data_IF_215618474181
#
_entry.id   IF_215618474181
#
_cell.length_a   1.000
_cell.length_b   1.000
_cell.length_c   1.000
_cell.angle_alpha   90.00
_cell.angle_beta   90.00
_cell.angle_gamma   90.00
#
_symmetry.space_group_name_H-M   'P 1'
#
loop_
_entity.id
_entity.type
_entity.pdbx_description
1 polymer ?
#
# COMPACT_ATOMS: atom_id res chain seq x y z
N UNK A 1 6.99 8.38 23.73
CA UNK A 1 8.01 7.48 22.75
C UNK A 1 6.70 6.20 22.07
N UNK A 2 5.73 5.81 22.28
CA UNK A 2 4.66 5.53 21.57
C UNK A 2 3.95 6.37 20.45
N UNK A 3 3.44 7.27 20.98
CA UNK A 3 2.42 8.40 20.35
C UNK A 3 3.54 8.88 19.53
N UNK A 4 4.83 9.42 19.36
CA UNK A 4 5.49 9.71 18.46
C UNK A 4 5.73 8.53 17.19
N UNK A 5 5.71 7.13 17.93
CA UNK A 5 5.85 6.13 16.71
C UNK A 5 4.51 5.81 16.32
N UNK A 6 3.37 5.81 16.59
CA UNK A 6 2.11 5.76 16.16
C UNK A 6 1.90 6.63 14.90
N UNK A 7 2.32 8.15 15.02
CA UNK A 7 2.28 9.43 14.52
C UNK A 7 3.05 8.82 13.08
N UNK A 8 4.37 8.67 13.47
CA UNK A 8 5.53 7.93 12.26
C UNK A 8 4.57 6.87 11.34
N UNK A 9 3.95 5.79 11.86
CA UNK A 9 3.49 4.48 11.17
C UNK A 9 2.48 5.47 10.11
N UNK A 10 1.61 6.13 11.03
CA UNK A 10 0.53 7.45 9.98
C UNK A 10 1.02 7.55 8.68
N UNK A 11 2.04 8.50 9.00
CA UNK A 11 3.03 9.08 7.82
C UNK A 11 3.37 8.21 7.58
N UNK A 12 3.78 7.33 7.71
CA UNK A 12 4.44 6.60 6.34
C UNK A 12 3.45 5.54 5.39
N UNK A 13 2.04 5.31 6.40
CA UNK A 13 0.73 4.79 5.66
C UNK A 13 0.43 5.18 4.47
N UNK A 14 0.34 6.81 4.77
CA UNK A 14 -0.42 7.80 3.68
C UNK A 14 0.43 8.08 2.37
N UNK A 15 1.61 8.02 2.71
CA UNK A 15 3.08 7.99 1.85
C UNK A 15 2.90 6.98 1.09
N UNK A 16 2.57 5.63 2.01
CA UNK A 16 2.59 4.53 0.63
C UNK A 16 0.91 4.68 0.03
N UNK A 17 -0.01 5.45 0.54
CA UNK A 17 -1.08 5.41 -0.27
C UNK A 17 -1.07 6.04 -1.56
N UNK A 18 0.15 7.28 -1.43
CA UNK A 18 0.55 7.90 -2.67
C UNK A 18 0.75 7.47 -3.63
N UNK A 19 2.40 6.94 -3.05
CA UNK A 19 3.22 6.09 -3.90
C UNK A 19 2.61 5.03 -4.66
N UNK A 20 1.26 3.54 -3.92
CA UNK A 20 0.38 2.92 -4.22
C UNK A 20 -0.58 3.67 -5.96
N UNK A 21 -0.51 4.81 -5.43
CA UNK A 21 -1.49 5.51 -6.87
C UNK A 21 -0.52 6.08 -7.70
N UNK A 22 0.14 6.34 -7.63
CA UNK A 22 1.39 6.59 -8.68
C UNK A 22 1.49 5.38 -9.54
N UNK A 23 2.14 3.92 -8.82
CA UNK A 23 2.42 3.07 -9.46
C UNK A 23 1.12 2.38 -10.61
N UNK A 24 -0.43 2.36 -10.12
CA UNK A 24 -1.29 2.52 -10.95
C UNK A 24 -1.44 2.57 -11.97
N UNK A 25 -0.89 4.11 -11.92
CA UNK A 25 -0.99 5.17 -12.97
C UNK A 25 0.06 4.97 -14.38
N UNK A 26 1.20 4.69 -13.62
CA UNK A 26 2.47 4.67 -14.36
C UNK A 26 2.09 3.05 -14.79
N UNK A 27 2.10 1.98 -14.45
CA UNK A 27 1.22 0.60 -14.55
C UNK A 27 0.55 0.76 -16.08
N UNK A 28 -0.86 1.90 -15.79
CA UNK A 28 -1.81 2.12 -16.77
C UNK A 28 -1.18 2.50 -18.40
N UNK A 29 0.16 3.73 -18.39
CA UNK A 29 0.86 4.30 -19.43
C UNK A 29 1.84 3.43 -19.58
N UNK A 30 2.51 2.32 -18.68
CA UNK A 30 3.23 0.99 -19.72
C UNK A 30 2.28 -0.23 -20.38
N UNK A 31 1.05 -0.48 -19.46
CA UNK A 31 0.19 -0.84 -20.25
C UNK A 31 0.05 -0.34 -22.09
N UNK A 32 -0.52 1.02 -21.88
CA UNK A 32 -1.09 1.55 -23.05
C UNK A 32 0.19 1.57 -23.87
N UNK A 33 1.64 1.85 -23.51
CA UNK A 33 2.57 1.71 -24.31
C UNK A 33 3.00 -0.17 -24.52
N UNK A 34 2.88 -0.72 -24.27
CA UNK A 34 2.66 -2.06 -24.39
C UNK A 34 1.35 -2.76 -25.57
N UNK A 35 0.50 -1.89 -25.56
CA UNK A 35 -0.19 -1.95 -26.43
C UNK A 35 -0.38 -1.20 -27.93
N UNK A 36 0.51 -0.37 -27.82
CA UNK A 36 0.80 0.20 -29.27
C UNK A 36 1.73 -0.45 -29.75
N UNK A 37 2.95 -1.21 -28.43
CA UNK A 37 4.22 -1.85 -29.42
C UNK A 37 3.50 -2.84 -29.85
N UNK A 38 2.57 -4.04 -29.51
CA UNK A 38 1.84 -4.58 -29.94
C UNK A 38 0.97 -4.21 -31.38
N UNK A 39 0.77 -2.90 -31.39
CA UNK A 39 0.56 -2.78 -32.94
C UNK A 39 -1.38 -2.70 -32.73
N UNK A 40 -1.72 -2.53 -31.30
CA UNK A 40 -3.00 -2.43 -30.75
C UNK A 40 -3.56 -1.12 -30.67
N UNK A 41 -4.29 -0.68 -31.50
CA UNK A 41 -4.38 1.14 -31.33
C UNK A 41 -4.86 1.52 -29.66
N UNK A 42 -3.75 2.12 -29.30
CA UNK A 42 -4.07 2.08 -28.11
C UNK A 42 -3.86 3.88 -27.59
N UNK A 43 -4.57 4.73 -26.68
CA UNK A 43 -4.74 5.96 -26.41
C UNK A 43 -2.81 6.18 -25.47
N UNK A 44 -2.07 6.93 -25.71
CA UNK A 44 -0.70 6.87 -25.10
C UNK A 44 -1.13 8.30 -25.03
N UNK A 45 -1.06 8.39 -23.23
CA UNK A 45 -0.88 9.50 -22.55
C UNK A 45 -0.32 10.65 -23.37
N UNK A 46 -0.95 11.77 -23.23
CA UNK A 46 0.03 12.64 -23.69
C UNK A 46 0.52 13.89 -22.76
N UNK A 47 1.45 14.50 -23.11
CA UNK A 47 2.84 15.04 -22.13
C UNK A 47 1.87 16.43 -21.35
N UNK A 48 0.58 16.77 -21.23
CA UNK A 48 0.07 17.36 -20.67
C UNK A 48 -0.70 16.85 -19.69
N UNK A 49 -1.01 15.63 -19.41
CA UNK A 49 -1.96 13.76 -19.14
C UNK A 49 -0.59 13.66 -17.51
N UNK A 50 0.38 13.25 -18.46
CA UNK A 50 1.60 12.84 -17.35
C UNK A 50 2.32 14.21 -16.50
N UNK A 51 2.03 15.61 -17.37
CA UNK A 51 2.33 16.48 -16.84
C UNK A 51 1.58 17.08 -15.57
N UNK A 52 0.35 16.73 -15.58
CA UNK A 52 -1.06 16.94 -15.00
C UNK A 52 -0.75 16.18 -13.49
N UNK A 53 -0.53 14.93 -14.05
CA UNK A 53 -0.39 13.74 -12.35
C UNK A 53 0.77 13.84 -12.46
N UNK A 54 1.62 13.92 -12.54
CA UNK A 54 3.03 14.87 -11.79
C UNK A 54 3.17 15.69 -10.86
N UNK A 55 2.31 16.87 -11.33
CA UNK A 55 1.71 18.40 -10.56
C UNK A 55 0.44 18.27 -9.48
N UNK A 56 -0.22 16.63 -9.92
CA UNK A 56 -0.88 16.68 -8.29
C UNK A 56 -0.48 15.67 -7.49
N UNK A 57 0.56 14.63 -8.13
CA UNK A 57 1.25 14.18 -6.69
C UNK A 57 1.97 15.03 -6.30
N UNK A 58 2.47 16.49 -6.76
CA UNK A 58 3.34 16.96 -6.16
C UNK A 58 2.68 18.01 -5.08
N UNK A 59 1.67 18.27 -5.32
CA UNK A 59 1.01 18.64 -4.34
C UNK A 59 -0.17 18.21 -3.40
N UNK A 60 -0.04 17.65 -4.08
CA UNK A 60 -0.53 15.90 -2.67
C UNK A 60 0.69 15.82 -1.61
N UNK A 61 1.91 15.83 -2.25
CA UNK A 61 3.19 15.47 -0.90
C UNK A 61 3.09 17.21 -0.34
N UNK A 62 3.02 18.19 -0.87
CA UNK A 62 2.91 19.16 -0.03
C UNK A 62 2.20 19.39 0.83
N UNK A 63 0.76 18.73 0.44
CA UNK A 63 0.09 18.54 1.63
C UNK A 63 0.10 17.99 2.83
N UNK A 64 0.80 16.76 2.56
CA UNK A 64 1.15 15.78 3.67
C UNK A 64 2.04 16.58 4.30
N UNK A 65 3.52 16.98 4.11
CA UNK A 65 4.28 17.86 4.68
C UNK A 65 3.40 19.16 5.39
N UNK A 66 2.53 19.87 5.27
CA UNK A 66 2.17 20.90 5.88
C UNK A 66 1.26 20.29 6.93
N UNK A 67 0.06 19.15 6.43
CA UNK A 67 0.06 18.31 7.56
C UNK A 67 0.36 17.89 8.83
N UNK A 68 2.04 17.59 8.09
CA UNK A 68 3.02 16.74 9.24
C UNK A 68 3.50 18.10 9.89
N UNK A 69 3.77 19.07 9.86
CA UNK A 69 4.33 20.50 10.16
C UNK A 69 3.42 20.78 10.77
N UNK A 70 1.79 21.11 10.91
CA UNK A 70 0.71 21.62 11.72
C UNK A 70 1.08 20.48 12.79
N UNK A 71 0.65 18.71 12.36
CA UNK A 71 0.43 18.21 13.84
C UNK A 71 1.76 18.04 14.61
N UNK A 72 2.85 18.63 14.51
CA UNK A 72 3.93 18.61 15.30
C UNK A 72 3.84 19.70 15.92
N UNK A 73 3.49 20.98 15.24
CA UNK A 73 3.23 22.09 16.11
C UNK A 73 1.99 22.09 17.40
N UNK A 74 0.71 21.12 16.85
CA UNK A 74 -0.21 21.00 17.79
C UNK A 74 -0.10 20.47 18.68
N UNK A 75 0.52 19.05 18.76
CA UNK A 75 1.13 18.69 19.65
C UNK A 75 2.55 19.04 20.66
N UNK A 76 3.29 19.62 20.32
CA UNK A 76 4.00 20.91 20.72
C UNK A 76 3.19 21.35 22.05
N UNK A 77 2.39 22.35 21.17
CA UNK A 77 1.63 23.38 21.81
C UNK A 77 0.47 22.88 22.77
N UNK A 78 -0.29 21.62 22.68
CA UNK A 78 -0.80 20.86 23.35
C UNK A 78 0.13 20.39 24.80
N UNK A 79 0.96 19.61 24.69
CA UNK A 79 1.72 19.09 25.88
C UNK A 79 2.81 20.66 26.99
N UNK A 80 2.50 21.46 26.53
CA UNK A 80 3.16 22.99 26.78
C UNK A 80 1.74 23.87 27.13
N UNK A 81 0.52 23.29 27.37
CA UNK A 81 -0.30 24.07 27.78
C UNK A 81 -1.79 23.26 28.76
N UNK A 82 -1.48 22.43 28.65
CA UNK A 82 -2.21 21.27 29.91
C UNK A 82 -1.92 21.44 31.15
N UNK A 83 -2.56 21.42 31.92
CA UNK A 83 -2.83 21.79 33.32
C UNK A 83 -2.02 20.30 33.72
N UNK A 84 -1.35 20.16 35.14
CA UNK A 84 -1.03 18.96 35.65
C UNK A 84 -2.45 17.99 36.07
N UNK A 85 -3.65 18.27 36.04
CA UNK A 85 -4.46 17.11 36.01
C UNK A 85 -4.89 16.89 34.95
N UNK A 86 -5.08 17.49 33.88
CA UNK A 86 -5.51 17.52 32.21
C UNK A 86 -4.29 16.10 31.99
N UNK A 87 -3.37 16.86 32.23
CA UNK A 87 -2.25 15.90 31.92
C UNK A 87 -1.78 14.37 32.38
N UNK A 88 -1.93 14.32 33.80
CA UNK A 88 -2.49 13.01 34.30
C UNK A 88 -3.67 12.16 33.67
N UNK A 89 -4.90 12.84 33.61
CA UNK A 89 -6.27 12.29 32.84
C UNK A 89 -5.75 11.49 31.19
N UNK A 90 -5.20 12.32 30.16
CA UNK A 90 -4.11 11.89 28.85
C UNK A 90 -3.74 10.99 29.38
N UNK A 91 -2.70 10.60 30.49
CA UNK A 91 -1.77 9.51 30.57
C UNK A 91 -2.66 8.26 30.71
N UNK A 92 -3.94 8.74 31.78
CA UNK A 92 -4.82 7.57 32.34
C UNK A 92 -5.38 6.97 30.67
N UNK A 93 -5.88 8.01 30.24
CA UNK A 93 -6.63 7.60 28.54
C UNK A 93 -5.68 7.72 27.81
N UNK A 94 -4.25 7.30 27.71
CA UNK A 94 -3.63 6.85 26.88
C UNK A 94 -2.99 5.30 27.71
N UNK A 95 -3.34 5.12 28.89
CA UNK A 95 -2.85 3.82 29.67
C UNK A 95 -4.28 3.20 29.16
N UNK A 96 -5.27 3.49 28.89
CA UNK A 96 -6.59 2.89 28.75
C UNK A 96 -6.78 2.32 27.79
N UNK A 97 -6.55 3.44 26.40
CA UNK A 97 -6.76 3.05 25.42
C UNK A 97 -5.82 2.00 24.64
N UNK A 98 -4.70 1.17 25.50
CA UNK A 98 -4.37 0.41 25.00
C UNK A 98 -2.81 0.42 24.39
N UNK A 99 -2.42 1.60 24.35
CA UNK A 99 -0.84 1.95 23.64
C UNK A 99 0.32 1.52 24.38
N UNK A 100 -0.05 0.72 25.80
CA UNK A 100 1.44 0.04 26.33
C UNK A 100 0.81 -1.48 26.59
N UNK A 101 0.63 -2.16 25.65
CA UNK A 101 -0.17 -3.39 25.14
C UNK A 101 1.31 -4.05 24.37
N UNK A 102 2.58 -3.98 24.39
CA UNK A 102 3.36 -4.86 23.99
C UNK A 102 3.35 -6.15 24.50
N UNK A 103 2.70 -7.25 23.96
CA UNK A 103 2.73 -8.62 23.98
C UNK A 103 3.16 -9.36 22.27
N UNK A 104 4.74 -9.61 22.03
CA UNK A 104 5.05 -10.30 21.39
C UNK A 104 6.56 -10.12 21.69
N UNK A 105 7.52 -11.22 21.51
CA UNK A 105 7.26 -12.94 21.53
C UNK A 105 7.74 -13.58 21.74
N UNK A 106 7.43 -15.14 22.38
CA UNK A 106 8.05 -15.75 22.41
C UNK A 106 7.91 -16.70 21.58
N UNK A 107 9.43 -17.07 20.59
CA UNK A 107 9.22 -18.52 19.90
C UNK A 107 9.09 -19.79 20.53
N UNK A 108 8.57 -20.81 19.85
CA UNK A 108 8.57 -22.16 20.04
C UNK A 108 8.21 -22.67 18.06
N UNK A 109 10.20 -23.09 18.29
CA UNK A 109 9.92 -24.24 16.96
C UNK A 109 9.43 -25.66 17.19
N UNK A 110 8.48 -25.72 16.85
CA UNK A 110 7.99 -27.36 16.28
C UNK A 110 7.03 -27.57 15.43
N UNK A 111 7.71 -27.70 14.29
CA UNK A 111 7.12 -29.29 13.38
C UNK A 111 7.21 -28.89 11.82
N UNK A 112 8.49 -28.95 11.49
CA UNK A 112 8.51 -29.70 10.33
C UNK A 112 8.42 -31.59 10.31
N UNK A 113 8.07 -31.57 9.66
CA UNK A 113 7.69 -33.21 9.01
C UNK A 113 6.89 -32.86 7.35
N UNK A 114 7.63 -33.29 6.27
CA UNK A 114 7.75 -34.11 6.14
C UNK A 114 6.82 -34.59 4.80
N UNK A 115 7.96 -34.53 3.24
CA UNK A 115 7.78 -35.10 1.94
C UNK A 115 6.36 -34.74 0.97
N UNK A 116 6.69 -34.20 0.00
CA UNK A 116 5.62 -34.31 -0.87
C UNK A 116 6.72 -33.48 -2.29
N UNK A 117 7.35 -33.92 -3.25
CA UNK A 117 7.32 -33.36 -4.15
C UNK A 117 6.20 -33.60 -5.51
N UNK A 118 5.59 -32.92 -6.29
CA UNK A 118 5.22 -33.07 -7.42
C UNK A 118 4.33 -32.02 -8.24
N UNK A 119 5.81 -31.86 -9.31
CA UNK A 119 5.92 -31.34 -10.48
C UNK A 119 4.80 -31.60 -11.74
N UNK A 120 4.06 -31.49 -12.39
CA UNK A 120 3.76 -32.17 -13.45
C UNK A 120 4.57 -30.98 -14.72
N UNK A 121 5.57 -31.55 -15.38
CA UNK A 121 6.29 -31.74 -16.75
C UNK A 121 5.08 -31.34 -17.70
N UNK A 122 5.44 -30.32 -18.83
CA UNK A 122 5.14 -30.25 -19.91
C UNK A 122 5.07 -31.78 -20.84
N UNK A 123 4.22 -31.83 -21.71
CA UNK A 123 3.73 -32.99 -22.44
C UNK A 123 3.22 -32.19 -23.56
N UNK A 124 3.31 -32.18 -25.05
CA UNK A 124 2.48 -32.23 -26.44
C UNK A 124 2.23 -33.07 -26.96
N UNK A 125 0.85 -33.49 -28.06
CA UNK A 125 0.77 -34.23 -28.87
C UNK A 125 -0.85 -35.00 -28.27
N UNK A 126 -1.76 -35.48 -29.09
CA UNK A 126 -1.70 -35.47 -30.80
C UNK A 126 -2.97 -35.42 -30.86
N UNK A 127 -3.38 -34.77 -32.02
CA UNK A 127 -4.91 -34.81 -32.95
C UNK A 127 -5.13 -35.96 -33.83
N UNK A 128 -6.24 -36.30 -33.89
CA UNK A 128 -6.64 -36.64 -35.18
C UNK A 128 -8.15 -36.20 -35.33
N UNK A 129 -8.36 -35.68 -36.56
CA UNK A 129 -9.61 -35.30 -36.55
C UNK A 129 -11.01 -36.09 -37.24
N UNK A 130 -12.46 -35.82 -36.99
CA UNK A 130 -13.56 -35.98 -37.49
C UNK A 130 -14.09 -37.90 -37.61
N UNK A 131 -15.71 -37.51 -37.92
CA UNK A 131 -16.45 -36.60 -38.20
C UNK A 131 -17.89 -36.63 -38.18
N UNK A 132 -18.91 -35.37 -38.75
CA UNK A 132 -20.39 -35.36 -39.29
C UNK A 132 -20.82 -37.14 -38.42
N UNK A 133 -21.79 -36.44 -38.25
CA UNK A 133 -23.74 -36.62 -38.67
C UNK A 133 -24.94 -36.08 -37.56
N UNK A 134 -25.58 -34.83 -38.13
CA UNK A 134 -26.79 -34.54 -38.31
C UNK A 134 -27.87 -35.18 -37.38
N UNK A 135 -29.08 -34.45 -37.72
CA UNK A 135 -29.96 -34.02 -36.40
C UNK A 135 -31.51 -34.69 -36.06
N UNK A 136 -32.08 -34.32 -35.15
CA UNK A 136 -33.32 -34.80 -34.41
C UNK A 136 -34.29 -33.47 -34.27
#
# INVERSE_FOLDING_TARGET
QLLQLRKEIERRAQLMGVLNQQINIVSTHLHNLELVQQGRGAKLPDSEEIAGDAAAAEDMLAQLQADSELADSVGTTASATLSNEEQSLYEELLRESGAVSGDAPTEDESSIEEAGPSTPAASKNDRPQTPQSEPG
#
